data_IF_156555346222
#
_entry.id   IF_156555346222
#
_cell.length_a   1.000
_cell.length_b   1.000
_cell.length_c   1.000
_cell.angle_alpha   90.00
_cell.angle_beta   90.00
_cell.angle_gamma   90.00
#
_symmetry.space_group_name_H-M   'P 1'
#
loop_
_entity.id
_entity.type
_entity.pdbx_description
1 polymer ?
#
# COMPACT_ATOMS: atom_id res chain seq x y z
N UNK A 1 9.61 10.82 4.08
CA UNK A 1 9.78 10.11 3.07
C UNK A 1 9.05 8.49 3.86
N UNK A 2 10.22 7.75 3.82
CA UNK A 2 9.68 6.34 5.37
C UNK A 2 8.74 6.77 6.24
N UNK A 3 8.98 7.86 7.19
CA UNK A 3 7.61 7.87 8.52
C UNK A 3 6.56 7.95 7.55
N UNK A 4 6.47 8.77 6.98
CA UNK A 4 4.56 8.76 6.16
C UNK A 4 4.33 7.34 5.52
N UNK A 5 5.73 6.80 4.60
CA UNK A 5 5.15 5.20 4.11
C UNK A 5 4.69 4.21 5.32
N UNK A 6 5.48 4.24 6.65
CA UNK A 6 5.16 3.65 7.36
C UNK A 6 4.01 3.32 8.13
N UNK A 7 3.63 5.05 8.54
CA UNK A 7 2.20 5.17 9.06
C UNK A 7 1.13 5.06 8.41
N UNK A 8 1.49 5.17 7.08
CA UNK A 8 0.12 5.17 5.80
C UNK A 8 0.08 3.33 6.27
N UNK A 9 0.80 2.63 5.79
CA UNK A 9 1.28 1.42 5.55
C UNK A 9 0.62 0.17 7.05
N UNK A 10 0.47 0.92 8.05
CA UNK A 10 0.97 0.17 9.47
C UNK A 10 -1.23 0.52 9.55
N UNK A 11 -1.74 1.96 9.03
CA UNK A 11 -3.35 1.87 9.02
C UNK A 11 -3.82 1.88 8.57
N UNK A 12 -3.16 1.39 7.15
CA UNK A 12 -4.09 0.47 6.19
C UNK A 12 -4.17 -1.05 6.55
N UNK A 13 -3.19 -1.82 6.74
CA UNK A 13 -2.84 -3.01 7.17
C UNK A 13 -4.04 -3.18 8.79
N UNK A 14 -3.88 -2.61 9.74
CA UNK A 14 -4.58 -2.54 11.00
C UNK A 14 -6.38 -2.70 10.53
N UNK A 15 -6.33 -1.64 9.73
CA UNK A 15 -7.99 -0.80 9.41
C UNK A 15 -8.48 -2.68 8.95
N UNK A 16 -7.46 -3.23 7.48
CA UNK A 16 -7.89 -4.57 7.28
C UNK A 16 -8.15 -5.67 7.98
N UNK A 17 -7.16 -5.84 9.06
CA UNK A 17 -7.34 -6.94 10.32
C UNK A 17 -8.32 -6.66 11.14
N UNK A 18 -8.66 -5.35 11.38
CA UNK A 18 -9.86 -4.89 12.31
C UNK A 18 -11.20 -4.91 11.98
N UNK A 19 -11.77 -4.74 10.30
CA UNK A 19 -12.42 -4.64 10.08
C UNK A 19 -12.64 -5.47 8.33
N UNK A 20 -12.45 -7.03 8.57
CA UNK A 20 -12.23 -7.42 7.59
C UNK A 20 -13.23 -7.53 6.52
N UNK A 21 -15.13 -7.26 7.23
CA UNK A 21 -15.53 -7.34 6.30
C UNK A 21 -16.12 -6.09 5.70
N UNK A 22 -15.41 -4.56 6.15
CA UNK A 22 -15.38 -3.50 5.51
C UNK A 22 -14.45 -3.81 4.45
N UNK A 23 -12.98 -4.02 5.02
CA UNK A 23 -12.00 -4.09 3.65
C UNK A 23 -12.36 -5.09 2.48
N UNK A 24 -12.99 -6.38 2.71
CA UNK A 24 -13.49 -7.14 1.37
C UNK A 24 -14.78 -6.25 0.88
N UNK A 25 -15.03 -5.40 1.31
CA UNK A 25 -16.04 -4.91 1.06
C UNK A 25 -15.36 -3.44 -0.36
N UNK A 26 -14.25 -3.24 0.02
CA UNK A 26 -13.33 -2.09 -0.84
C UNK A 26 -12.74 -2.59 -2.33
N UNK A 27 -13.20 -4.24 -2.09
CA UNK A 27 -11.96 -4.68 -3.53
C UNK A 27 -12.98 -4.92 -4.72
N UNK A 28 -14.57 -4.64 -4.22
CA UNK A 28 -15.42 -4.82 -5.40
C UNK A 28 -15.35 -4.02 -6.16
N UNK A 29 -15.04 -4.07 -7.41
CA UNK A 29 -15.17 -2.71 -8.61
C UNK A 29 -16.43 -2.05 -8.40
N UNK A 30 -15.81 -0.46 -8.58
CA UNK A 30 -16.73 0.31 -8.88
C UNK A 30 -16.86 0.81 -10.32
N UNK A 31 -18.23 1.51 -10.71
CA UNK A 31 -18.27 2.27 -12.04
C UNK A 31 -17.60 3.96 -11.70
N UNK A 32 -17.27 4.19 -12.62
CA UNK A 32 -16.65 5.34 -13.02
C UNK A 32 -17.10 6.03 -12.22
N UNK A 33 -18.23 6.57 -11.80
CA UNK A 33 -19.24 8.19 -11.17
C UNK A 33 -19.08 6.82 -9.65
N UNK A 34 -19.25 5.88 -9.00
CA UNK A 34 -19.21 5.58 -7.70
C UNK A 34 -17.69 5.81 -7.11
N UNK A 35 -17.00 5.71 -8.18
CA UNK A 35 -15.16 5.52 -7.86
C UNK A 35 -14.99 7.22 -7.64
N UNK A 36 -15.47 7.83 -8.45
CA UNK A 36 -15.09 9.17 -8.56
C UNK A 36 -15.46 9.96 -7.44
N UNK A 37 -16.63 9.49 -6.73
CA UNK A 37 -17.14 9.86 -5.41
C UNK A 37 -16.44 8.90 -3.85
N UNK A 38 -15.82 7.98 -4.43
CA UNK A 38 -15.51 7.09 -3.10
C UNK A 38 -14.51 7.47 -2.59
N UNK A 39 -14.06 7.29 -1.52
CA UNK A 39 -13.20 6.98 -0.55
C UNK A 39 -11.61 6.56 -1.56
N UNK A 40 -12.10 6.04 -2.78
CA UNK A 40 -10.84 5.20 -3.16
C UNK A 40 -9.54 6.66 -3.75
N UNK A 41 -10.61 7.78 -4.35
CA UNK A 41 -9.73 8.83 -4.50
C UNK A 41 -8.86 9.54 -3.73
N UNK A 42 -9.25 9.66 -2.57
CA UNK A 42 -8.76 10.17 -1.38
C UNK A 42 -7.31 8.86 -0.85
N UNK A 43 -7.72 7.69 -1.03
CA UNK A 43 -6.53 6.77 -0.89
C UNK A 43 -5.56 7.16 -1.84
N UNK A 44 -5.51 7.33 -3.18
CA UNK A 44 -4.67 7.67 -4.03
C UNK A 44 -4.17 9.30 -3.61
N UNK A 45 -4.74 10.32 -3.16
CA UNK A 45 -4.36 11.22 -2.86
C UNK A 45 -3.29 11.09 -1.68
N UNK A 46 -3.59 10.06 -0.68
CA UNK A 46 -2.62 10.01 0.64
C UNK A 46 -1.64 9.47 0.17
N UNK A 47 -1.62 8.02 -0.63
CA UNK A 47 -0.54 7.56 -1.72
C UNK A 47 -0.08 8.37 -2.47
N UNK A 48 -0.27 9.25 -3.11
CA UNK A 48 0.62 10.53 -3.64
C UNK A 48 1.31 11.71 -2.63
N UNK A 49 0.45 11.96 -1.51
CA UNK A 49 1.10 12.82 -0.38
C UNK A 49 2.18 11.88 0.13
N UNK A 50 2.37 10.43 0.57
CA UNK A 50 3.32 9.71 0.77
C UNK A 50 4.50 10.41 -0.26
N UNK A 51 4.66 9.84 -1.27
CA UNK A 51 5.53 10.50 -2.70
C UNK A 51 6.15 11.39 -2.49
N UNK A 52 5.82 12.54 -2.09
CA UNK A 52 6.61 14.00 -2.07
C UNK A 52 7.79 13.93 -1.44
N UNK A 53 8.02 13.04 -0.62
CA UNK A 53 8.64 12.34 0.14
C UNK A 53 10.03 11.93 -0.47
N UNK A 54 9.64 11.37 -1.85
CA UNK A 54 10.59 11.01 -2.55
C UNK A 54 10.92 11.34 -4.05
N UNK A 55 10.58 13.00 -4.45
CA UNK A 55 11.22 13.59 -5.23
C UNK A 55 10.78 12.91 -6.27
N UNK A 56 9.55 11.85 -6.77
CA UNK A 56 9.77 10.64 -7.91
C UNK A 56 8.43 12.05 -8.87
N UNK A 57 8.84 12.41 -9.98
CA UNK A 57 7.93 12.60 -10.87
C UNK A 57 7.19 11.95 -11.89
N UNK A 58 6.02 12.31 -12.64
CA UNK A 58 5.34 11.66 -13.27
C UNK A 58 6.30 10.99 -14.75
N UNK A 59 5.79 10.21 -15.09
CA UNK A 59 5.11 9.05 -14.82
C UNK A 59 5.09 8.07 -13.86
N UNK A 60 6.80 8.21 -12.93
CA UNK A 60 7.29 7.38 -12.26
C UNK A 60 6.07 7.21 -10.78
N UNK A 61 5.65 8.51 -10.50
CA UNK A 61 4.47 8.50 -9.20
C UNK A 61 3.29 7.82 -9.69
N UNK A 62 2.83 7.60 -10.46
CA UNK A 62 1.43 6.44 -10.86
C UNK A 62 2.40 5.12 -10.51
N UNK A 63 3.06 4.84 -11.46
CA UNK A 63 3.98 3.87 -10.89
C UNK A 63 4.15 3.02 -9.13
N UNK A 64 4.60 4.40 -8.81
CA UNK A 64 4.68 4.17 -7.66
C UNK A 64 3.07 4.06 -6.82
N UNK A 65 2.16 4.69 -7.18
CA UNK A 65 1.43 4.46 -6.44
C UNK A 65 0.39 3.07 -6.91
N UNK A 66 1.06 2.88 -7.53
CA UNK A 66 0.06 0.56 -8.03
C UNK A 66 1.18 -0.17 -7.38
N UNK A 67 2.41 -0.14 -7.70
CA UNK A 67 3.40 -0.67 -6.99
C UNK A 67 2.80 -0.91 -5.29
N UNK A 68 2.62 0.74 -4.57
CA UNK A 68 2.48 0.53 -3.12
C UNK A 68 1.35 -0.07 -3.09
N UNK A 69 0.01 0.14 -3.37
CA UNK A 69 -1.64 -0.24 -3.37
C UNK A 69 -1.24 -1.89 -3.93
N UNK A 70 -0.68 -2.44 -4.81
CA UNK A 70 -0.69 -3.99 -5.04
C UNK A 70 0.31 -4.48 -3.63
N UNK A 71 1.41 -4.26 -3.16
CA UNK A 71 2.03 -4.78 -2.14
C UNK A 71 1.23 -4.89 -1.15
N UNK A 72 0.41 -3.99 -0.41
CA UNK A 72 -0.60 -3.41 0.49
C UNK A 72 -1.75 -4.01 0.64
N UNK A 73 -2.26 -4.40 -0.26
CA UNK A 73 -3.63 -5.01 -1.01
C UNK A 73 -3.31 -6.95 -0.73
N UNK A 74 -2.11 -7.32 -1.45
CA UNK A 74 -1.73 -8.66 -1.80
C UNK A 74 -1.30 -8.93 -0.38
N UNK A 75 -0.27 -8.07 0.74
CA UNK A 75 0.42 -8.34 1.48
C UNK A 75 -0.68 -8.90 2.44
N UNK A 76 -1.88 -8.19 2.78
CA UNK A 76 -3.11 -8.15 3.91
C UNK A 76 -4.13 -9.13 3.48
N UNK A 77 -4.56 -9.48 2.02
CA UNK A 77 -4.94 -10.05 1.92
C UNK A 77 -4.39 -11.73 2.20
N UNK A 78 -3.02 -12.15 2.04
CA UNK A 78 -2.21 -13.32 2.09
C UNK A 78 -2.26 -13.41 3.72
N UNK A 79 -1.87 -12.42 4.50
CA UNK A 79 -2.17 -12.46 5.76
C UNK A 79 -3.12 -12.84 6.31
N UNK A 80 -4.42 -12.27 6.08
CA UNK A 80 -5.55 -12.20 6.56
C UNK A 80 -6.46 -14.26 5.74
N UNK A 81 -5.96 -14.33 5.28
CA UNK A 81 -6.22 -15.92 5.11
C UNK A 81 -5.25 -16.74 5.40
N UNK A 82 -4.59 -16.13 6.47
CA UNK A 82 -3.67 -17.11 7.01
C UNK A 82 -2.31 -17.83 6.01
N UNK A 83 -2.21 -17.35 5.19
CA UNK A 83 -1.10 -17.41 4.38
C UNK A 83 0.00 -17.58 4.98
N UNK A 84 0.46 -17.03 6.16
CA UNK A 84 1.62 -16.86 6.76
C UNK A 84 1.92 -17.55 8.22
N UNK A 85 0.81 -17.79 8.01
CA UNK A 85 0.43 -18.93 9.63
C UNK A 85 1.14 -20.21 10.05
N UNK A 86 2.21 -20.89 9.15
CA UNK A 86 2.95 -22.06 9.05
C UNK A 86 4.18 -21.83 8.62
N UNK A 87 4.80 -20.78 8.46
CA UNK A 87 5.66 -20.39 7.82
C UNK A 87 6.86 -19.17 8.85
N UNK A 88 8.01 -19.49 8.72
CA UNK A 88 9.19 -17.92 9.79
C UNK A 88 9.46 -17.61 8.95
N UNK A 89 10.35 -16.42 8.72
CA UNK A 89 9.30 -15.44 10.74
C UNK A 89 8.26 -15.22 10.67
N UNK A 90 7.99 -14.77 11.49
CA UNK A 90 6.41 -14.36 11.59
C UNK A 90 5.96 -13.15 10.56
N UNK A 91 4.76 -12.57 10.13
CA UNK A 91 4.52 -11.73 9.38
C UNK A 91 4.52 -10.23 9.65
N UNK A 92 4.41 -9.84 10.89
CA UNK A 92 5.00 -8.37 11.59
C UNK A 92 6.21 -8.30 11.13
N UNK A 93 7.26 -9.04 11.12
CA UNK A 93 8.80 -9.26 10.94
C UNK A 93 9.48 -9.06 9.57
N UNK A 94 7.94 -10.04 8.51
CA UNK A 94 8.50 -9.58 7.09
C UNK A 94 7.73 -8.15 6.95
N UNK A 95 6.67 -7.92 7.54
CA UNK A 95 6.05 -6.78 7.35
C UNK A 95 7.23 -5.27 7.58
N UNK A 96 7.66 -5.24 8.43
CA UNK A 96 8.75 -4.52 8.81
C UNK A 96 10.22 -4.48 7.93
N UNK A 97 10.77 -5.32 7.19
CA UNK A 97 11.54 -5.66 6.51
C UNK A 97 10.89 -4.86 4.96
N UNK A 98 9.79 -5.44 4.80
CA UNK A 98 9.04 -4.95 3.09
C UNK A 98 9.11 -3.73 3.37
N UNK A 99 8.31 -2.86 4.07
CA UNK A 99 8.76 -1.66 4.27
C UNK A 99 10.08 -0.72 4.08
N UNK A 100 10.68 -1.26 4.87
CA UNK A 100 12.22 -0.81 4.76
C UNK A 100 12.68 -0.78 2.87
N UNK A 101 12.51 -2.24 2.85
CA UNK A 101 13.18 -2.28 0.95
C UNK A 101 12.14 -1.57 0.29
N UNK A 102 10.62 -1.19 0.30
CA UNK A 102 9.86 -0.16 -0.48
C UNK A 102 10.52 1.29 0.04
N UNK A 103 11.14 1.80 0.98
CA UNK A 103 11.39 2.89 1.45
C UNK A 103 13.19 2.92 0.18
N UNK A 104 13.51 1.73 0.24
CA UNK A 104 14.80 1.54 -0.52
C UNK A 104 14.86 1.85 -1.89
N UNK A 105 13.60 1.35 -2.83
CA UNK A 105 13.39 1.32 -3.59
C UNK A 105 13.01 2.29 -4.42
N UNK A 106 11.93 3.35 -3.45
CA UNK A 106 11.47 4.74 -3.97
C UNK A 106 12.37 5.79 -3.79
N UNK A 107 13.55 5.60 -2.87
CA UNK A 107 14.78 6.15 -2.61
C UNK A 107 15.56 6.57 -4.53
N UNK A 108 15.48 4.63 -4.58
CA UNK A 108 16.69 4.79 -5.69
C UNK A 108 16.06 4.17 -7.02
N UNK A 109 14.86 4.68 -7.33
CA UNK A 109 13.77 4.34 -8.21
C UNK A 109 14.57 4.97 -9.33
N UNK A 110 14.66 3.49 -11.09
CA UNK A 110 15.23 3.74 -11.91
C UNK A 110 15.12 4.97 -12.53
N UNK A 111 15.35 6.30 -12.64
CA UNK A 111 15.22 7.13 -13.24
C UNK A 111 15.63 7.30 -14.89
N UNK A 112 15.80 6.20 -15.12
CA UNK A 112 16.85 5.94 -16.27
C UNK A 112 15.92 6.27 -17.81
N UNK A 113 16.69 7.63 -18.35
CA UNK A 113 16.01 8.27 -19.43
C UNK A 113 15.50 7.39 -20.79
#
# INVERSE_FOLDING_TARGET
>A
GKDALVAFANVYRDYALEHPGRFAATQFPLDAEAAASSAGVRHAQMSRAILRGYHLTEPHQTHAVRLLGSVFSGFVGLEAAGGFSHSAPDSQQSWTEILDALDALLRTWPTTS
#
